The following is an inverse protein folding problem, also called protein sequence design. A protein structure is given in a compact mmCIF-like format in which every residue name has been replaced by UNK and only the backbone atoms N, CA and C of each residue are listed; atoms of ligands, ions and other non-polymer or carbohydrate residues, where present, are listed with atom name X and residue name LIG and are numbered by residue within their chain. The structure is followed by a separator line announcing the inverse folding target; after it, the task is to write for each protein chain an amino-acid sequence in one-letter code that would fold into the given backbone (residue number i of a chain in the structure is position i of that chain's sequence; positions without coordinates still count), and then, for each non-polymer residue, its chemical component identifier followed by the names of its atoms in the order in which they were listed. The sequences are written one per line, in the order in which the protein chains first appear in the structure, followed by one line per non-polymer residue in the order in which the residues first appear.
data_IF_248649719368
#
_entry.id   IF_248649719368
#
_cell.length_a   1.000
_cell.length_b   1.000
_cell.length_c   1.000
_cell.angle_alpha   90.00
_cell.angle_beta   90.00
_cell.angle_gamma   90.00
#
_symmetry.space_group_name_H-M   'P 1'
#
loop_
_entity.id
_entity.type
_entity.pdbx_description
1 polymer ?
#
# COMPACT_ATOMS: atom_id res chain seq x y z
N UNK A 1 8.21 -1.40 20.33
CA UNK A 1 8.01 -0.19 20.24
C UNK A 1 8.64 0.13 18.99
N UNK A 2 8.77 1.06 17.95
CA UNK A 2 9.59 0.89 16.74
C UNK A 2 9.93 2.68 16.65
N UNK A 3 11.62 2.67 16.14
CA UNK A 3 12.26 3.87 16.21
C UNK A 3 12.05 4.30 15.09
N UNK A 4 12.22 5.49 14.59
CA UNK A 4 12.38 6.05 13.58
C UNK A 4 13.86 6.80 13.55
N UNK A 5 15.00 5.96 12.96
CA UNK A 5 16.78 6.86 13.11
C UNK A 5 16.76 7.85 11.92
N UNK A 6 17.15 8.81 12.63
CA UNK A 6 17.45 10.23 11.87
C UNK A 6 19.19 10.17 12.42
N UNK A 7 20.06 11.14 12.29
CA UNK A 7 21.39 11.59 12.36
C UNK A 7 21.37 12.15 13.37
N UNK A 8 20.09 13.24 13.46
CA UNK A 8 20.09 13.72 15.02
C UNK A 8 19.56 13.34 15.95
N UNK A 9 18.91 11.92 16.25
CA UNK A 9 18.52 11.34 17.17
C UNK A 9 19.23 10.00 17.49
N UNK A 10 20.10 9.92 16.41
CA UNK A 10 21.12 9.02 16.00
C UNK A 10 21.77 8.83 18.12
N UNK A 11 22.44 9.85 18.59
CA UNK A 11 23.21 9.57 19.46
C UNK A 11 22.27 9.18 20.69
N UNK A 12 20.96 9.38 21.11
CA UNK A 12 20.04 8.98 22.02
C UNK A 12 19.91 7.22 21.89
N UNK A 13 19.81 7.05 20.80
CA UNK A 13 19.33 5.42 20.11
C UNK A 13 20.48 4.95 20.86
N UNK A 14 21.61 4.63 20.74
CA UNK A 14 22.75 4.46 20.89
C UNK A 14 23.16 4.70 22.81
N UNK A 15 22.67 5.58 23.39
CA UNK A 15 22.24 6.11 24.36
C UNK A 15 20.87 4.69 25.66
N UNK A 16 19.86 4.46 24.63
CA UNK A 16 19.47 3.37 24.78
C UNK A 16 19.68 2.08 24.61
N UNK A 17 20.19 1.76 23.86
CA UNK A 17 21.32 0.52 23.51
C UNK A 17 22.55 0.38 24.36
N UNK A 18 22.79 1.33 24.75
CA UNK A 18 24.11 0.99 25.64
C UNK A 18 23.30 0.65 27.89
N UNK A 19 22.04 1.25 27.68
CA UNK A 19 21.38 0.57 29.10
C UNK A 19 20.75 -0.62 28.72
N UNK A 20 21.13 -1.12 27.61
CA UNK A 20 20.28 -2.32 27.71
C UNK A 20 20.40 -3.69 28.27
N UNK A 21 19.71 -4.58 29.03
CA UNK A 21 20.52 -5.70 29.96
C UNK A 21 20.90 -6.53 29.31
N UNK A 22 22.51 -6.76 29.69
CA UNK A 22 23.00 -7.48 28.59
C UNK A 22 23.17 -9.09 28.69
N UNK A 23 22.75 -9.18 29.93
CA UNK A 23 22.69 -10.55 30.31
C UNK A 23 21.19 -11.26 29.74
N UNK A 24 20.49 -11.07 28.97
CA UNK A 24 19.25 -11.58 28.28
C UNK A 24 20.30 -11.03 26.76
N UNK A 25 20.13 -11.76 25.55
CA UNK A 25 20.24 -11.74 24.57
C UNK A 25 18.68 -10.63 23.65
N UNK A 26 19.57 -9.78 22.74
CA UNK A 26 18.59 -8.58 22.54
C UNK A 26 18.84 -8.52 20.54
N UNK A 27 17.32 -8.75 19.97
CA UNK A 27 17.26 -8.79 18.46
C UNK A 27 17.09 -7.36 18.21
N UNK A 28 17.69 -6.75 17.09
CA UNK A 28 17.35 -5.35 16.31
C UNK A 28 17.05 -6.05 14.49
N UNK A 29 16.35 -5.21 14.34
CA UNK A 29 15.70 -5.64 12.65
C UNK A 29 15.14 -4.07 12.18
N UNK A 30 16.24 -3.93 11.31
CA UNK A 30 16.36 -2.68 10.76
C UNK A 30 15.67 -2.79 9.11
N UNK A 31 14.69 -1.73 8.95
CA UNK A 31 14.22 -1.58 7.98
C UNK A 31 14.46 -0.26 7.21
N UNK A 32 13.93 -0.10 6.13
CA UNK A 32 14.25 1.30 5.64
C UNK A 32 13.00 2.21 5.85
N UNK A 33 13.19 3.10 6.70
CA UNK A 33 11.43 3.76 6.59
C UNK A 33 10.92 4.33 4.99
N UNK A 34 9.93 4.15 4.05
CA UNK A 34 9.96 4.56 3.28
C UNK A 34 8.49 5.56 3.01
N UNK A 35 8.41 6.19 2.40
CA UNK A 35 7.01 7.22 2.85
C UNK A 35 6.08 5.90 1.52
N UNK A 36 5.56 5.79 2.68
CA UNK A 36 3.98 4.85 2.18
C UNK A 36 3.12 6.32 2.05
N UNK A 37 1.83 5.42 1.51
CA UNK A 37 1.22 6.82 0.64
C UNK A 37 0.30 7.13 2.22
N UNK A 38 -0.20 8.06 2.31
CA UNK A 38 -0.84 8.65 3.23
C UNK A 38 -2.34 8.21 3.60
N UNK A 39 -2.64 7.93 4.57
CA UNK A 39 -4.20 7.92 4.96
C UNK A 39 -5.05 8.68 4.63
N UNK A 40 -4.78 9.91 3.88
CA UNK A 40 -5.49 10.15 2.94
C UNK A 40 -6.14 9.78 1.51
N UNK A 41 -5.00 9.48 1.12
CA UNK A 41 -4.78 8.26 -0.26
C UNK A 41 -5.79 7.42 -0.05
N UNK A 42 -5.69 6.68 1.25
CA UNK A 42 -6.25 5.43 1.25
C UNK A 42 -7.91 5.77 1.63
N UNK A 43 -8.75 6.28 2.23
CA UNK A 43 -9.45 7.03 2.65
C UNK A 43 -9.66 7.37 1.30
N UNK A 44 -9.30 7.96 0.40
CA UNK A 44 -9.74 8.09 -1.17
C UNK A 44 -10.00 7.44 -1.93
N UNK A 45 -9.08 6.49 -1.88
CA UNK A 45 -8.77 5.23 -2.67
C UNK A 45 -10.68 4.37 -2.45
N UNK A 46 -10.68 4.38 -1.08
CA UNK A 46 -11.94 3.63 -0.73
C UNK A 46 -13.24 4.30 -0.65
N UNK A 47 -13.52 5.62 -0.93
CA UNK A 47 -14.33 6.57 -0.78
C UNK A 47 -15.05 6.38 -2.67
N UNK A 48 -13.50 6.34 -3.22
CA UNK A 48 -13.74 6.08 -4.92
C UNK A 48 -14.23 4.59 -5.17
N UNK A 49 -14.24 3.47 -4.00
CA UNK A 49 -14.63 2.20 -4.52
C UNK A 49 -16.26 1.95 -3.98
N UNK A 50 -16.51 2.73 -2.82
CA UNK A 50 -17.68 3.20 -2.26
C UNK A 50 -18.64 3.76 -3.44
N UNK A 51 -18.58 4.96 -4.45
CA UNK A 51 -18.95 5.57 -5.12
C UNK A 51 -19.29 5.15 -6.36
N UNK A 52 -18.18 4.22 -7.22
CA UNK A 52 -18.02 3.42 -8.13
C UNK A 52 -19.09 2.06 -7.48
N UNK A 53 -18.85 1.16 -6.47
CA UNK A 53 -19.76 0.66 -6.04
C UNK A 53 -21.28 0.76 -6.36
N UNK A 54 -21.73 2.06 -5.48
CA UNK A 54 -23.45 2.59 -5.34
C UNK A 54 -23.79 2.70 -7.04
N UNK A 55 -22.73 2.81 -8.13
CA UNK A 55 -22.97 3.80 -9.49
C UNK A 55 -23.53 1.98 -9.80
N UNK A 56 -22.71 0.90 -9.97
CA UNK A 56 -23.10 -0.30 -10.55
C UNK A 56 -23.53 -1.14 -9.39
N UNK A 57 -24.38 -1.12 -8.08
CA UNK A 57 -24.68 -2.17 -7.22
C UNK A 57 -24.02 -2.85 -7.19
N UNK A 58 -22.37 -2.71 -6.84
CA UNK A 58 -21.71 -3.71 -6.15
C UNK A 58 -20.95 -3.08 -5.03
N UNK A 59 -20.56 -3.92 -3.74
CA UNK A 59 -20.19 -3.31 -2.58
C UNK A 59 -18.59 -2.77 -3.09
N UNK A 60 -17.96 -1.84 -1.73
CA UNK A 60 -16.63 -1.28 -1.89
C UNK A 60 -15.29 -2.80 -1.62
N UNK A 61 -15.51 -3.77 -1.18
CA UNK A 61 -15.26 -4.57 -1.12
C UNK A 61 -14.89 -5.43 -2.66
N UNK A 62 -16.34 -5.45 -3.48
CA UNK A 62 -16.05 -6.60 -4.74
C UNK A 62 -15.71 -5.09 -5.54
N UNK A 63 -15.43 -3.95 -5.81
CA UNK A 63 -14.77 -3.26 -6.73
C UNK A 63 -13.49 -3.25 -6.48
N UNK A 64 -12.80 -3.09 -4.35
CA UNK A 64 -11.68 -2.66 -4.35
C UNK A 64 -11.22 -4.29 -5.07
N UNK A 65 -11.54 -5.71 -4.99
CA UNK A 65 -11.44 -7.13 -5.82
C UNK A 65 -11.07 -7.25 -7.51
N UNK A 66 -12.09 -6.35 -8.09
CA UNK A 66 -12.15 -5.98 -9.44
C UNK A 66 -10.99 -5.15 -9.82
N UNK A 67 -10.57 -4.20 -9.23
CA UNK A 67 -9.80 -3.08 -9.72
C UNK A 67 -8.26 -3.74 -9.63
N UNK A 68 -7.89 -4.21 -8.49
CA UNK A 68 -6.90 -4.73 -8.50
C UNK A 68 -6.72 -5.93 -9.14
N UNK A 69 -7.51 -6.59 -9.60
CA UNK A 69 -7.35 -7.82 -10.42
C UNK A 69 -7.28 -7.24 -11.91
N UNK A 70 -7.75 -6.03 -11.96
CA UNK A 70 -7.41 -5.45 -13.62
C UNK A 70 -6.40 -4.75 -13.84
N UNK A 71 -6.12 -3.94 -12.56
CA UNK A 71 -4.84 -2.59 -12.66
C UNK A 71 -3.64 -3.01 -11.96
N UNK A 72 -3.27 -4.54 -10.40
CA UNK A 72 -2.38 -4.92 -9.70
C UNK A 72 -2.15 -6.55 -10.16
N UNK A 73 -2.62 -6.61 -11.10
CA UNK A 73 -2.21 -8.09 -11.50
C UNK A 73 -0.72 -8.11 -11.95
N UNK A 74 0.21 -8.94 -11.34
CA UNK A 74 1.52 -9.15 -11.93
C UNK A 74 1.65 -10.40 -12.29
N UNK A 75 2.38 -11.25 -13.27
CA UNK A 75 3.08 -12.64 -13.22
C UNK A 75 4.25 -13.50 -12.69
N UNK A 76 4.13 -14.05 -12.42
CA UNK A 76 5.60 -14.83 -11.42
C UNK A 76 5.71 -16.12 -12.18
N UNK A 77 6.84 -16.38 -12.40
CA UNK A 77 7.24 -17.84 -13.05
C UNK A 77 7.68 -18.42 -12.12
N UNK A 78 7.08 -19.65 -12.17
CA UNK A 78 7.82 -20.92 -11.27
C UNK A 78 7.78 -21.93 -11.63
N UNK A 79 9.28 -22.83 -12.04
CA UNK A 79 9.40 -23.67 -12.34
C UNK A 79 8.51 -23.93 -14.18
N UNK A 80 8.97 -22.61 -14.61
CA UNK A 80 8.17 -22.60 -16.20
C UNK A 80 6.89 -22.89 -15.94
N UNK A 81 6.31 -22.70 -15.26
CA UNK A 81 4.91 -22.18 -14.97
C UNK A 81 5.09 -20.37 -14.61
N UNK A 82 3.49 -20.11 -15.24
CA UNK A 82 3.07 -18.40 -14.96
C UNK A 82 2.27 -18.67 -14.49
N UNK A 83 2.30 -18.29 -13.09
CA UNK A 83 1.57 -17.38 -11.68
C UNK A 83 0.52 -16.03 -11.60
N UNK A 84 -0.93 -16.04 -11.95
CA UNK A 84 -1.07 -14.45 -11.73
C UNK A 84 -1.18 -14.34 -10.51
N UNK A 85 -0.63 -13.05 -9.60
CA UNK A 85 -0.78 -12.88 -8.33
C UNK A 85 -0.86 -11.31 -8.66
N UNK A 86 -1.89 -11.00 -7.48
CA UNK A 86 -2.63 -9.65 -7.41
C UNK A 86 -1.33 -8.79 -5.97
N UNK A 87 -1.08 -7.80 -6.63
CA UNK A 87 -0.10 -6.85 -5.67
C UNK A 87 -1.34 -6.20 -4.41
N UNK A 88 -0.52 -6.48 -3.82
CA UNK A 88 -1.59 -5.76 -2.75
C UNK A 88 -1.88 -4.13 -2.30
N UNK A 89 -2.80 -3.50 -2.49
CA UNK A 89 -2.60 -1.91 -1.96
C UNK A 89 -1.62 -1.56 -0.86
N UNK A 90 -1.83 -2.38 0.23
CA UNK A 90 -0.76 -2.03 0.99
C UNK A 90 0.62 -1.67 0.93
N UNK A 91 0.99 -2.90 -0.29
CA UNK A 91 2.64 -2.65 -0.25
C UNK A 91 2.68 -1.18 -1.26
N UNK A 92 1.78 -0.47 -2.11
CA UNK A 92 2.18 0.37 -2.89
C UNK A 92 2.58 1.81 -1.86
N UNK A 93 3.42 2.28 -3.20
CA UNK A 93 4.15 3.39 -2.95
C UNK A 93 2.89 4.68 -3.09
N UNK A 94 3.39 6.10 -2.69
CA UNK A 94 2.45 7.25 -3.24
C UNK A 94 2.43 7.41 -4.89
N UNK A 95 3.61 7.33 -5.06
CA UNK A 95 3.64 7.24 -6.32
C UNK A 95 2.70 6.37 -7.40
N UNK A 96 2.95 5.16 -7.12
CA UNK A 96 2.45 3.61 -7.53
C UNK A 96 0.85 4.11 -7.44
N UNK A 97 0.13 4.14 -6.07
CA UNK A 97 -1.02 4.55 -5.73
C UNK A 97 -2.00 5.53 -6.64
N UNK A 98 -0.87 6.74 -6.69
CA UNK A 98 -1.34 7.86 -7.34
C UNK A 98 -1.23 7.28 -9.05
N UNK A 99 -0.98 6.43 -9.35
CA UNK A 99 -1.45 5.90 -10.65
C UNK A 99 -1.83 5.02 -10.83
N UNK A 100 -2.50 4.22 -9.65
CA UNK A 100 -3.27 3.28 -9.59
C UNK A 100 -5.20 3.82 -9.87
N UNK A 101 -4.78 4.97 -8.91
CA UNK A 101 -6.23 5.67 -8.71
C UNK A 101 -6.05 6.30 -9.89
N UNK A 102 -5.55 6.73 -10.93
CA UNK A 102 -5.46 7.87 -11.96
C UNK A 102 -5.80 6.26 -13.44
N UNK A 103 -5.74 5.42 -12.71
CA UNK A 103 -5.82 4.51 -14.08
C UNK A 103 -7.67 4.00 -13.54
N UNK A 104 -7.73 4.09 -12.26
CA UNK A 104 -9.29 3.70 -11.62
C UNK A 104 -10.57 4.89 -12.06
N UNK A 105 -9.80 5.67 -12.54
CA UNK A 105 -10.45 6.84 -12.86
C UNK A 105 -10.76 7.24 -14.29
N UNK A 106 -9.82 6.90 -14.97
CA UNK A 106 -9.72 6.66 -16.29
C UNK A 106 -11.19 6.13 -16.87
N UNK A 107 -10.80 4.84 -16.20
CA UNK A 107 -11.81 3.76 -16.57
C UNK A 107 -12.85 3.74 -16.26
N UNK A 108 -13.24 4.14 -15.29
CA UNK A 108 -14.56 4.50 -14.53
C UNK A 108 -15.26 5.46 -15.64
N UNK A 109 -14.17 6.83 -16.31
CA UNK A 109 -14.68 7.30 -16.85
C UNK A 109 -15.29 7.23 -18.20
N UNK A 110 -14.14 6.15 -18.66
CA UNK A 110 -14.14 5.84 -19.95
C UNK A 110 -15.52 4.44 -20.57
N UNK A 111 -15.16 3.74 -19.53
CA UNK A 111 -15.75 2.23 -19.78
C UNK A 111 -17.61 2.37 -19.00
N UNK A 112 -17.74 3.33 -18.07
CA UNK A 112 -18.82 3.56 -17.33
C UNK A 112 -19.60 4.48 -17.11
N UNK A 113 -19.11 5.53 -17.98
CA UNK A 113 -19.22 6.77 -18.11
C UNK A 113 -19.32 7.40 -16.16
N UNK A 114 -19.14 7.00 -15.58
CA UNK A 114 -18.82 7.76 -14.14
C UNK A 114 -17.76 8.61 -14.04
N UNK A 115 -17.64 9.73 -13.40
CA UNK A 115 -16.51 10.57 -13.19
C UNK A 115 -16.37 10.84 -11.55
N UNK A 116 -15.42 10.52 -11.15
CA UNK A 116 -15.11 10.25 -9.85
C UNK A 116 -14.44 12.35 -9.63
N UNK A 117 -15.46 12.63 -8.89
CA UNK A 117 -14.78 14.25 -8.22
C UNK A 117 -13.78 13.98 -7.00
#
# INVERSE_FOLDING_TARGET
MQWIITKQNLPFLVKKLEALDFSKKWKIVLTENKNVRTNDQNDRLWAMYKAIGDYLGYSQDEIHKMMKFKFLRTERIINDEVFEVLKSTTSLSIEDMTDYMGKIEAWSATEIGFCWK
#
